data_IF_799784378652
#
_entry.id   IF_799784378652
#
_cell.length_a   1.000
_cell.length_b   1.000
_cell.length_c   1.000
_cell.angle_alpha   90.00
_cell.angle_beta   90.00
_cell.angle_gamma   90.00
#
_symmetry.space_group_name_H-M   'P 1'
#
loop_
_entity.id
_entity.type
_entity.pdbx_description
1 polymer ?
#
# COMPACT_ATOMS: atom_id res chain seq x y z
N UNK A 1 -22.36 26.75 -17.94
CA UNK A 1 -22.53 26.58 -15.96
C UNK A 1 -21.65 25.92 -15.04
N UNK A 2 -21.21 26.18 -14.36
CA UNK A 2 -20.33 25.49 -13.37
C UNK A 2 -20.82 24.16 -12.54
N UNK A 3 -20.21 23.08 -12.34
CA UNK A 3 -19.52 22.24 -11.53
C UNK A 3 -18.50 21.79 -11.32
N UNK A 4 -17.98 23.01 -10.37
CA UNK A 4 -16.34 22.15 -9.64
C UNK A 4 -16.93 21.11 -8.64
N UNK A 5 -17.04 20.21 -9.66
CA UNK A 5 -16.93 18.84 -9.04
C UNK A 5 -15.92 18.92 -7.71
N UNK A 6 -15.75 18.95 -6.16
CA UNK A 6 -15.11 18.52 -5.73
C UNK A 6 -15.08 17.11 -5.54
N UNK A 7 -13.87 16.60 -5.63
CA UNK A 7 -12.99 15.55 -5.86
C UNK A 7 -13.25 14.67 -4.35
N UNK A 8 -14.13 14.05 -3.96
CA UNK A 8 -14.27 13.58 -2.32
C UNK A 8 -13.30 12.29 -2.62
N UNK A 9 -12.77 11.96 -3.52
CA UNK A 9 -12.18 10.12 -3.43
C UNK A 9 -13.04 9.07 -2.51
N UNK A 10 -14.39 9.41 -2.36
CA UNK A 10 -14.96 8.95 -1.70
C UNK A 10 -16.05 7.71 -2.13
N UNK A 11 -15.30 6.61 -2.18
CA UNK A 11 -16.29 5.12 -1.65
C UNK A 11 -14.93 4.16 -1.87
N UNK A 12 -14.48 3.70 -1.07
CA UNK A 12 -14.41 2.43 -0.74
C UNK A 12 -15.55 1.37 -0.13
N UNK A 13 -15.86 1.11 -1.27
CA UNK A 13 -16.19 -0.70 -1.00
C UNK A 13 -15.38 -1.15 -1.96
N UNK A 14 -14.05 -1.87 -1.55
CA UNK A 14 -13.07 -2.27 -2.96
C UNK A 14 -14.21 -3.13 -4.00
N UNK A 15 -14.53 -2.22 -4.58
CA UNK A 15 -15.49 -2.69 -5.93
C UNK A 15 -14.27 -3.67 -6.53
N UNK A 16 -14.47 -4.24 -6.28
CA UNK A 16 -13.79 -5.65 -7.20
C UNK A 16 -14.61 -5.54 -8.52
N UNK A 17 -13.93 -4.90 -9.50
CA UNK A 17 -14.12 -4.83 -11.05
C UNK A 17 -13.56 -5.99 -11.77
N UNK A 18 -14.85 -7.45 -11.67
CA UNK A 18 -14.36 -8.04 -12.79
C UNK A 18 -13.68 -7.52 -13.69
N UNK A 19 -12.62 -8.59 -14.60
CA UNK A 19 -12.07 -7.79 -15.55
C UNK A 19 -12.86 -7.70 -16.89
N UNK A 20 -13.78 -8.05 -17.05
CA UNK A 20 -14.86 -7.76 -17.91
C UNK A 20 -15.84 -6.19 -17.54
N UNK A 21 -15.62 -5.94 -16.61
CA UNK A 21 -16.44 -4.95 -16.17
C UNK A 21 -15.59 -3.81 -16.65
N UNK A 22 -16.29 -2.09 -17.21
CA UNK A 22 -16.25 -0.98 -17.62
C UNK A 22 -15.42 -0.01 -16.35
N UNK A 23 -14.02 -0.36 -16.04
CA UNK A 23 -14.33 1.09 -15.04
C UNK A 23 -15.08 2.40 -14.96
N UNK A 24 -15.68 2.13 -13.83
CA UNK A 24 -16.46 4.31 -13.34
C UNK A 24 -15.05 5.38 -13.79
N UNK A 25 -15.53 5.99 -14.27
CA UNK A 25 -14.52 7.39 -14.13
C UNK A 25 -14.40 7.79 -12.35
N UNK A 26 -12.90 7.90 -12.23
CA UNK A 26 -12.60 8.43 -11.13
C UNK A 26 -12.68 7.47 -10.04
N UNK A 27 -13.09 6.05 -10.55
CA UNK A 27 -13.03 5.12 -9.29
C UNK A 27 -11.62 4.68 -8.82
N UNK A 28 -11.79 3.63 -7.89
CA UNK A 28 -10.82 3.41 -7.45
C UNK A 28 -10.70 1.83 -6.98
N UNK A 29 -10.02 0.89 -7.69
CA UNK A 29 -10.24 -0.67 -7.64
C UNK A 29 -9.10 -1.36 -6.89
N UNK A 30 -9.50 -1.87 -6.48
CA UNK A 30 -8.42 -3.24 -6.06
C UNK A 30 -8.09 -4.21 -7.19
N UNK A 31 -6.55 -3.92 -7.10
CA UNK A 31 -6.23 -4.73 -8.60
C UNK A 31 -4.91 -5.30 -7.83
N UNK A 32 -4.01 -5.93 -8.77
CA UNK A 32 -2.92 -6.65 -8.75
C UNK A 32 -1.93 -6.76 -9.54
N UNK A 33 -0.39 -6.52 -9.05
CA UNK A 33 0.75 -6.45 -10.01
C UNK A 33 1.72 -7.61 -8.97
N UNK A 34 2.26 -8.50 -10.34
CA UNK A 34 2.88 -9.33 -10.19
C UNK A 34 4.65 -8.64 -10.46
N UNK A 35 5.50 -8.86 -9.21
CA UNK A 35 7.02 -8.39 -10.06
C UNK A 35 7.79 -9.84 -9.38
N UNK A 36 9.31 -9.33 -9.17
CA UNK A 36 10.42 -10.16 -8.61
C UNK A 36 10.20 -9.74 -6.98
N UNK A 37 10.86 -10.76 -6.41
CA UNK A 37 11.40 -10.16 -5.12
C UNK A 37 11.87 -8.79 -5.30
N UNK A 38 13.04 -8.83 -5.46
CA UNK A 38 14.19 -7.36 -5.94
C UNK A 38 13.41 -6.50 -6.29
N UNK A 39 12.45 -6.43 -7.07
CA UNK A 39 11.82 -5.32 -7.42
C UNK A 39 10.74 -4.99 -6.39
N UNK A 40 10.20 -6.08 -5.91
CA UNK A 40 9.02 -5.64 -4.85
C UNK A 40 9.40 -4.91 -3.38
N UNK A 41 10.76 -5.26 -2.76
CA UNK A 41 11.37 -4.26 -2.44
C UNK A 41 11.93 -2.81 -2.34
N UNK A 42 11.82 -2.83 -3.61
CA UNK A 42 12.39 -1.52 -4.35
C UNK A 42 11.10 -0.52 -4.42
N UNK A 43 9.77 -1.55 -4.69
CA UNK A 43 8.87 -0.58 -5.01
C UNK A 43 7.92 -0.28 -3.56
N UNK A 44 8.63 -0.92 -2.62
CA UNK A 44 7.90 -0.82 -1.75
C UNK A 44 8.62 0.60 -0.74
N UNK A 45 9.80 0.49 -1.17
CA UNK A 45 10.99 1.43 -0.11
C UNK A 45 10.56 2.93 -1.22
N UNK A 46 10.63 2.91 -2.57
CA UNK A 46 10.58 3.85 -3.76
C UNK A 46 9.51 4.36 -4.18
N UNK A 47 8.39 3.68 -4.11
CA UNK A 47 7.04 3.32 -5.10
C UNK A 47 7.59 2.91 -6.21
N UNK A 48 6.09 2.61 -6.99
CA UNK A 48 6.27 2.51 -8.50
C UNK A 48 7.21 3.46 -9.05
N UNK A 49 7.64 2.75 -10.27
CA UNK A 49 8.10 3.93 -11.44
C UNK A 49 7.56 3.19 -12.44
N UNK A 50 7.56 4.28 -13.84
CA UNK A 50 6.57 3.67 -15.10
C UNK A 50 7.64 2.68 -15.57
N UNK A 51 7.39 1.78 -16.47
CA UNK A 51 7.82 1.18 -17.08
C UNK A 51 8.59 2.22 -18.45
N UNK A 52 10.02 1.80 -19.35
CA UNK A 52 9.94 2.65 -20.34
C UNK A 52 9.32 2.10 -21.60
N UNK A 53 8.55 1.03 -21.61
CA UNK A 53 7.62 -0.09 -22.93
C UNK A 53 6.46 -0.92 -22.19
N UNK A 54 5.79 -1.29 -23.18
CA UNK A 54 5.33 -2.13 -23.31
C UNK A 54 3.61 -2.13 -23.90
N UNK A 55 2.68 -2.96 -24.35
CA UNK A 55 2.14 -2.92 -24.76
C UNK A 55 0.96 -1.85 -24.95
N UNK A 56 0.75 -1.08 -24.09
CA UNK A 56 0.14 0.08 -23.99
C UNK A 56 1.35 1.47 -23.57
N UNK A 57 2.33 0.83 -23.97
CA UNK A 57 3.40 2.15 -23.68
C UNK A 57 3.21 2.11 -22.44
N UNK A 58 4.25 3.48 -21.91
CA UNK A 58 4.73 3.88 -20.54
C UNK A 58 3.76 3.79 -19.43
N UNK A 59 3.99 2.98 -18.15
CA UNK A 59 2.51 3.03 -17.16
C UNK A 59 3.50 1.73 -15.91
N UNK A 60 2.38 1.72 -15.33
CA UNK A 60 2.38 0.49 -14.23
C UNK A 60 1.39 -0.21 -14.78
N UNK A 61 1.72 -1.67 -14.80
CA UNK A 61 0.75 -2.22 -15.37
C UNK A 61 0.28 -3.35 -14.25
N UNK A 62 -1.12 -3.28 -14.22
CA UNK A 62 -1.93 -3.91 -12.86
C UNK A 62 -2.88 -4.61 -13.63
N UNK A 63 -3.35 -5.65 -12.98
CA UNK A 63 -4.69 -6.85 -13.31
C UNK A 63 -5.46 -6.85 -12.07
N UNK A 64 -6.99 -6.96 -12.72
CA UNK A 64 -8.00 -7.50 -12.20
C UNK A 64 -7.70 -8.98 -11.73
N UNK A 65 -7.18 -9.55 -12.29
CA UNK A 65 -6.93 -10.99 -12.00
C UNK A 65 -5.64 -10.89 -11.21
N UNK A 66 -6.00 -11.54 -10.12
CA UNK A 66 -4.95 -11.87 -9.28
C UNK A 66 -4.02 -13.24 -9.93
N UNK A 67 -4.90 -14.18 -10.64
CA UNK A 67 -4.29 -15.28 -10.69
C UNK A 67 -3.66 -14.51 -12.58
N UNK A 68 -3.53 -13.74 -13.03
CA UNK A 68 -2.89 -13.30 -14.15
C UNK A 68 -1.80 -12.67 -13.21
N UNK A 69 -1.93 -12.03 -12.41
CA UNK A 69 -0.97 -11.28 -11.93
C UNK A 69 0.14 -12.27 -11.22
N UNK A 70 -0.02 -13.23 -10.67
CA UNK A 70 0.62 -14.45 -10.29
C UNK A 70 1.90 -15.21 -11.09
N UNK A 71 1.44 -15.02 -12.45
CA UNK A 71 2.10 -15.23 -13.74
C UNK A 71 3.14 -14.68 -14.06
N UNK A 72 3.31 -13.25 -13.22
CA UNK A 72 4.45 -12.18 -13.95
C UNK A 72 5.75 -12.56 -12.66
N UNK A 73 6.96 -12.30 -12.69
CA UNK A 73 7.46 -11.95 -14.05
C UNK A 73 7.40 -13.27 -15.02
N UNK A 74 7.22 -13.19 -16.47
CA UNK A 74 6.92 -13.81 -17.14
C UNK A 74 8.53 -14.92 -16.71
N UNK A 75 8.30 -16.28 -17.50
CA UNK A 75 9.73 -16.91 -17.17
C UNK A 75 10.41 -16.96 -15.58
N UNK A 76 10.21 -16.25 -14.94
CA UNK A 76 10.59 -16.24 -13.36
C UNK A 76 10.53 -17.57 -12.51
N UNK A 77 11.23 -17.96 -11.52
CA UNK A 77 10.57 -19.72 -10.59
C UNK A 77 9.25 -18.82 -10.00
N UNK A 78 8.54 -19.61 -9.12
CA UNK A 78 7.41 -19.22 -8.44
C UNK A 78 8.30 -18.57 -7.17
N UNK A 79 9.56 -19.12 -6.52
CA UNK A 79 10.34 -18.91 -5.60
C UNK A 79 10.54 -17.34 -5.50
N UNK A 80 10.74 -16.76 -6.57
CA UNK A 80 10.49 -15.19 -7.16
C UNK A 80 9.83 -14.11 -7.35
N UNK A 81 8.56 -14.65 -7.47
CA UNK A 81 7.02 -14.21 -7.39
C UNK A 81 6.34 -13.58 -6.38
N UNK A 82 6.32 -12.22 -6.13
CA UNK A 82 5.35 -11.47 -5.10
C UNK A 82 4.37 -10.83 -6.20
N UNK A 83 3.24 -10.80 -5.82
CA UNK A 83 1.95 -9.73 -5.86
C UNK A 83 1.64 -9.69 -5.10
N UNK A 84 1.68 -7.90 -5.62
CA UNK A 84 1.05 -6.81 -4.43
C UNK A 84 -0.43 -6.72 -4.69
N UNK A 85 -1.22 -6.76 -3.63
CA UNK A 85 -2.61 -5.84 -3.53
C UNK A 85 -2.76 -4.81 -3.15
N UNK A 86 -3.47 -3.93 -4.63
CA UNK A 86 -3.22 -2.23 -5.04
C UNK A 86 -4.60 -1.82 -4.28
N UNK A 87 -4.75 -0.35 -3.89
CA UNK A 87 -5.58 0.86 -4.50
C UNK A 87 -4.63 1.10 -5.66
N UNK A 88 -5.82 1.34 -6.65
CA UNK A 88 -5.23 2.37 -8.24
C UNK A 88 -6.31 3.22 -8.23
N UNK A 89 -6.00 4.26 -8.48
CA UNK A 89 -6.89 5.36 -9.02
C UNK A 89 -6.66 5.46 -10.62
N UNK A 90 -8.02 4.78 -11.33
CA UNK A 90 -7.70 4.83 -11.90
C UNK A 90 -8.31 6.56 -13.09
N UNK A 91 -8.65 7.04 -12.85
CA UNK A 91 -9.04 8.40 -13.17
C UNK A 91 -9.77 8.50 -14.57
N UNK A 92 -9.18 9.12 -15.65
CA UNK A 92 -9.94 9.00 -16.65
C UNK A 92 -9.20 7.84 -17.69
N UNK A 93 -10.10 6.98 -17.71
CA UNK A 93 -10.04 5.45 -18.69
C UNK A 93 -10.08 5.72 -19.95
N UNK A 94 -9.32 5.12 -21.14
CA UNK A 94 -9.15 4.76 -22.53
C UNK A 94 -9.17 3.51 -22.68
N UNK A 95 -10.60 3.26 -23.27
CA UNK A 95 -10.96 1.60 -23.70
C UNK A 95 -9.76 1.45 -24.84
N UNK A 96 -8.93 0.14 -25.24
CA UNK A 96 -8.45 -0.26 -25.96
C UNK A 96 -8.72 -1.46 -26.71
N UNK A 97 -9.13 -1.31 -27.85
CA UNK A 97 -10.37 -2.88 -27.85
C UNK A 97 -9.92 -3.17 -29.80
N UNK A 98 -9.02 -2.63 -30.18
CA UNK A 98 -8.67 -2.91 -31.60
C UNK A 98 -7.20 -2.55 -31.92
N UNK A 99 -6.50 -3.82 -32.44
CA UNK A 99 -5.65 -3.43 -33.45
C UNK A 99 -5.49 -2.15 -33.79
N UNK A 100 -4.01 -1.73 -34.06
CA UNK A 100 -3.52 -0.46 -34.34
C UNK A 100 -4.78 0.74 -34.23
N UNK A 101 -5.01 0.85 -32.37
CA UNK A 101 -6.05 1.94 -32.28
C UNK A 101 -4.87 3.31 -32.08
N UNK A 102 -5.48 4.15 -32.11
CA UNK A 102 -4.41 5.61 -32.88
C UNK A 102 -3.90 6.11 -31.66
N UNK A 103 -4.75 5.44 -29.82
CA UNK A 103 -4.24 5.81 -29.13
C UNK A 103 -3.35 4.90 -28.17
N UNK A 104 -3.09 3.86 -28.32
CA UNK A 104 -2.69 2.46 -28.04
C UNK A 104 -1.38 2.58 -26.89
N UNK A 105 -0.31 3.92 -28.05
CA UNK A 105 1.10 4.31 -26.90
C UNK A 105 0.66 5.56 -26.57
N UNK A 106 -0.34 6.43 -26.99
CA UNK A 106 -0.21 7.84 -27.00
C UNK A 106 -1.33 8.42 -26.07
N UNK A 107 -2.29 7.65 -25.18
CA UNK A 107 -3.55 7.94 -24.54
C UNK A 107 -3.00 8.76 -23.34
N UNK A 108 -1.78 8.76 -22.76
CA UNK A 108 -1.36 9.50 -21.66
C UNK A 108 -0.85 10.86 -22.20
N UNK A 109 -0.79 11.12 -23.25
CA UNK A 109 -0.31 12.29 -23.56
C UNK A 109 -1.84 13.31 -24.46
N UNK A 110 -2.96 12.11 -24.31
CA UNK A 110 -4.58 12.74 -24.53
C UNK A 110 -5.05 12.97 -23.12
N UNK A 111 -4.19 12.66 -22.03
CA UNK A 111 -5.01 13.10 -21.10
C UNK A 111 -6.05 12.72 -20.49
N UNK A 112 -5.49 10.57 -20.75
CA UNK A 112 -5.88 9.92 -20.17
C UNK A 112 -5.17 9.23 -19.03
N UNK A 113 -5.37 8.57 -17.62
CA UNK A 113 -4.65 8.44 -16.68
C UNK A 113 -4.66 6.77 -16.64
N UNK A 114 -5.46 6.01 -17.54
CA UNK A 114 -5.48 4.67 -17.37
C UNK A 114 -5.62 4.14 -18.93
N UNK A 115 -5.24 3.01 -19.41
CA UNK A 115 -5.32 2.41 -20.72
C UNK A 115 -5.63 1.40 -20.22
N UNK A 116 -7.18 0.49 -20.79
CA UNK A 116 -7.73 -0.53 -20.54
C UNK A 116 -8.11 -1.69 -21.83
N UNK A 117 -7.42 -2.72 -21.82
CA UNK A 117 -7.99 -3.64 -23.23
C UNK A 117 -8.82 -4.42 -22.53
N UNK A 118 -10.06 -4.94 -22.41
CA UNK A 118 -10.93 -5.34 -22.30
C UNK A 118 -10.81 -7.04 -22.53
N UNK A 119 -11.28 -7.94 -21.81
CA UNK A 119 -10.86 -9.39 -22.46
C UNK A 119 -11.67 -9.62 -22.85
N UNK A 120 -11.30 -10.61 -24.21
CA UNK A 120 -11.73 -11.12 -25.35
C UNK A 120 -12.66 -10.45 -26.49
N UNK A 121 -11.36 -9.08 -26.50
CA UNK A 121 -12.07 -7.99 -27.66
C UNK A 121 -11.38 -8.26 -28.62
N UNK A 122 -10.84 -9.31 -29.18
CA UNK A 122 -10.52 -9.99 -30.52
C UNK A 122 -9.14 -9.36 -31.12
N UNK A 123 -8.33 -8.48 -29.90
CA UNK A 123 -7.28 -7.65 -30.71
C UNK A 123 -6.18 -9.40 -30.54
N UNK A 124 -5.30 -9.31 -31.72
CA UNK A 124 -4.46 -10.15 -32.29
C UNK A 124 -3.34 -9.74 -31.67
N UNK A 125 -2.67 -8.42 -30.98
CA UNK A 125 -1.76 -8.14 -30.33
C UNK A 125 -2.00 -8.53 -28.79
N UNK A 126 -3.36 -9.25 -28.04
CA UNK A 126 -3.35 -10.03 -27.50
C UNK A 126 -4.18 -11.44 -26.79
N UNK A 127 -2.93 -11.94 -27.93
CA UNK A 127 -3.69 -13.53 -28.01
C UNK A 127 -4.35 -14.24 -26.87
N UNK A 128 -3.33 -14.18 -25.43
CA UNK A 128 -4.46 -14.57 -24.51
C UNK A 128 -5.87 -14.27 -23.97
N UNK A 129 -6.63 -13.17 -24.92
CA UNK A 129 -7.77 -12.94 -24.72
C UNK A 129 -7.58 -11.64 -23.36
N UNK A 130 -6.94 -11.84 -22.48
CA UNK A 130 -6.57 -11.04 -20.98
C UNK A 130 -7.02 -9.56 -21.17
N UNK A 131 -7.36 -9.03 -20.57
CA UNK A 131 -7.99 -7.92 -20.25
C UNK A 131 -6.32 -7.06 -19.83
N UNK A 132 -5.82 -6.24 -20.03
CA UNK A 132 -4.80 -4.71 -19.90
C UNK A 132 -4.98 -3.69 -18.93
N UNK A 133 -4.66 -3.44 -18.09
CA UNK A 133 -4.63 -1.96 -17.39
C UNK A 133 -3.27 -1.56 -17.35
N UNK A 134 -3.32 -0.19 -17.64
CA UNK A 134 -2.25 0.40 -17.61
C UNK A 134 -2.26 1.96 -17.11
N UNK A 135 -1.66 2.00 -16.48
CA UNK A 135 -2.10 2.87 -15.08
C UNK A 135 -0.42 4.01 -15.82
N UNK A 136 -0.80 5.24 -15.94
CA UNK A 136 0.33 6.17 -16.09
C UNK A 136 1.19 6.71 -15.18
N UNK A 137 0.57 7.19 -14.17
CA UNK A 137 1.07 8.23 -12.95
C UNK A 137 1.39 6.98 -11.84
N UNK A 138 2.21 6.62 -11.39
CA UNK A 138 2.25 5.77 -10.60
C UNK A 138 2.14 5.94 -9.21
N UNK A 139 1.88 7.61 -8.73
CA UNK A 139 1.62 7.79 -7.58
C UNK A 139 0.04 7.58 -7.10
N UNK A 140 -0.78 7.08 -8.59
CA UNK A 140 -2.09 6.54 -8.57
C UNK A 140 -2.28 5.15 -8.16
N UNK A 141 -1.37 4.53 -8.10
CA UNK A 141 -0.90 3.25 -7.20
C UNK A 141 -0.76 3.26 -5.66
N UNK A 142 -0.92 2.33 -4.87
CA UNK A 142 -0.79 2.19 -3.65
C UNK A 142 -0.55 0.45 -3.25
N UNK A 143 0.31 0.39 -2.80
CA UNK A 143 0.68 -0.82 -2.47
C UNK A 143 -0.21 -1.15 -1.00
N UNK A 144 -1.45 -1.73 -0.89
CA UNK A 144 -2.03 -2.24 0.26
C UNK A 144 -2.35 -3.34 1.12
N UNK A 145 -1.25 -4.34 0.56
CA UNK A 145 -0.50 -5.85 0.70
C UNK A 145 -0.07 -6.49 -0.11
N UNK A 146 -0.06 -7.89 0.31
CA UNK A 146 0.70 -8.51 -0.59
C UNK A 146 -0.58 -9.76 -0.34
N UNK A 147 -1.02 -10.09 -1.93
CA UNK A 147 -1.58 -11.26 -2.65
C UNK A 147 -1.29 -12.27 -2.56
N UNK A 148 0.26 -12.75 -2.71
CA UNK A 148 0.73 -13.82 -2.92
C UNK A 148 2.33 -13.53 -2.60
N UNK A 149 3.00 -14.59 -1.99
CA UNK A 149 4.50 -14.08 -1.51
C UNK A 149 4.82 -16.23 -1.67
N UNK A 150 6.80 -16.02 -2.15
CA UNK A 150 6.75 -17.46 -2.21
C UNK A 150 7.35 -18.05 -0.93
N UNK A 151 7.19 -17.56 0.07
CA UNK A 151 6.99 -18.20 1.89
C UNK A 151 6.39 -16.66 2.56
N UNK A 152 6.50 -17.15 3.69
CA UNK A 152 6.21 -16.52 4.70
C UNK A 152 7.33 -15.40 5.38
N UNK A 153 8.40 -15.85 5.10
CA UNK A 153 9.68 -14.64 5.56
C UNK A 153 9.68 -13.73 4.35
N UNK A 154 10.04 -13.96 3.19
CA UNK A 154 9.66 -13.02 2.24
C UNK A 154 8.25 -11.72 2.22
N UNK A 155 7.17 -12.51 2.98
CA UNK A 155 6.16 -11.45 2.74
C UNK A 155 6.79 -10.31 3.88
N UNK A 156 6.88 -11.37 5.08
CA UNK A 156 7.33 -10.50 6.30
C UNK A 156 8.18 -9.50 6.05
N UNK A 157 9.17 -9.41 4.83
CA UNK A 157 10.32 -8.61 4.64
C UNK A 157 9.39 -7.43 3.77
N UNK A 158 8.73 -8.08 2.82
CA UNK A 158 8.72 -7.25 2.01
C UNK A 158 7.04 -6.20 2.30
N UNK A 159 6.36 -6.76 3.58
CA UNK A 159 5.47 -5.71 4.05
C UNK A 159 5.17 -5.57 5.65
N UNK A 160 6.96 -5.24 5.89
CA UNK A 160 7.04 -4.71 7.36
C UNK A 160 6.70 -3.11 6.96
N UNK A 161 6.00 -2.46 8.35
CA UNK A 161 6.01 -0.88 8.06
C UNK A 161 6.84 -0.92 9.52
N UNK A 162 7.30 -0.13 9.99
CA UNK A 162 8.66 0.47 10.85
C UNK A 162 7.76 2.01 11.91
N UNK A 163 8.16 1.76 13.32
CA UNK A 163 8.03 3.04 13.85
C UNK A 163 9.08 3.30 14.93
N UNK A 164 9.82 4.28 15.11
CA UNK A 164 10.55 4.87 15.98
C UNK A 164 10.32 5.45 16.98
N UNK A 165 10.37 5.17 17.78
CA UNK A 165 9.97 5.10 19.25
C UNK A 165 11.42 5.45 20.58
N UNK A 166 11.07 5.50 21.63
CA UNK A 166 12.21 5.56 22.26
C UNK A 166 11.99 3.93 23.28
N UNK A 167 13.06 3.80 24.28
CA UNK A 167 13.23 2.35 25.11
C UNK A 167 11.80 2.63 26.15
N UNK A 168 11.83 3.41 26.39
CA UNK A 168 10.49 3.31 27.36
C UNK A 168 8.99 3.28 26.91
N UNK A 169 8.50 4.07 25.61
CA UNK A 169 7.78 3.41 24.94
C UNK A 169 7.53 2.82 24.48
N UNK A 170 8.68 1.91 23.43
CA UNK A 170 8.71 0.84 23.02
C UNK A 170 7.88 -0.68 24.00
N UNK A 171 8.61 -0.57 25.37
CA UNK A 171 8.08 -1.29 26.80
C UNK A 171 7.00 -1.14 26.49
N UNK A 172 6.32 0.38 26.72
CA UNK A 172 4.44 0.53 26.89
C UNK A 172 4.17 -0.05 25.70
N UNK A 173 4.24 0.45 23.86
CA UNK A 173 3.58 0.12 23.35
C UNK A 173 3.65 -1.60 23.06
N UNK A 174 4.74 -2.95 23.71
CA UNK A 174 4.77 -3.71 23.14
C UNK A 174 3.98 -4.73 24.42
N UNK A 175 3.73 -4.08 25.60
CA UNK A 175 2.82 -4.40 26.91
C UNK A 175 1.35 -4.22 26.51
N UNK A 176 1.04 -3.24 26.60
CA UNK A 176 -0.09 -2.17 26.33
C UNK A 176 -0.70 -1.91 25.07
N UNK A 177 -0.40 -2.30 23.62
CA UNK A 177 -0.30 -1.53 22.53
C UNK A 177 -0.11 0.03 22.34
N UNK A 178 -0.22 0.50 20.99
CA UNK A 178 -0.02 1.92 20.47
C UNK A 178 -1.38 2.55 21.20
N UNK A 179 -0.70 3.98 21.97
CA UNK A 179 -1.69 5.01 21.87
C UNK A 179 -1.44 6.18 21.01
N UNK A 180 -2.64 6.22 20.12
CA UNK A 180 -2.63 7.34 18.88
C UNK A 180 -2.25 8.58 19.44
N UNK A 181 -1.77 9.51 18.75
CA UNK A 181 -0.93 10.54 18.81
C UNK A 181 -2.16 11.74 18.39
N UNK A 182 -2.37 13.08 19.58
CA UNK A 182 -3.65 13.47 19.29
C UNK A 182 -3.11 15.05 18.22
N UNK A 183 -2.33 14.96 17.91
CA UNK A 183 -1.64 15.85 16.75
C UNK A 183 -0.32 15.06 15.97
N UNK A 184 -0.19 15.90 14.77
CA UNK A 184 0.55 15.68 13.98
C UNK A 184 0.58 16.24 12.32
N UNK A 185 1.19 15.91 11.27
CA UNK A 185 1.20 16.20 9.87
C UNK A 185 -0.21 15.88 9.52
N UNK A 186 -0.59 14.66 9.51
CA UNK A 186 -1.65 14.05 9.00
C UNK A 186 -2.56 13.83 10.07
N UNK A 187 -2.67 14.60 11.41
CA UNK A 187 -3.78 14.52 12.59
C UNK A 187 -3.77 13.45 13.39
N UNK A 188 -4.58 13.22 13.92
CA UNK A 188 -4.32 11.81 15.17
C UNK A 188 -4.14 10.56 14.16
N UNK A 189 -3.18 10.10 15.44
CA UNK A 189 -3.01 8.97 14.76
C UNK A 189 -1.68 7.95 15.26
N UNK A 190 -1.33 6.45 14.72
CA UNK A 190 -0.08 6.23 15.04
C UNK A 190 0.71 6.58 13.79
N UNK A 191 1.80 7.03 13.62
CA UNK A 191 2.51 7.17 12.49
C UNK A 191 3.67 6.07 11.87
N UNK A 192 3.55 5.20 11.03
CA UNK A 192 4.50 4.34 10.55
C UNK A 192 5.17 4.87 9.15
N UNK A 193 6.43 4.04 8.61
CA UNK A 193 7.05 4.18 7.60
C UNK A 193 7.33 2.68 7.00
N UNK A 194 7.52 2.24 5.81
CA UNK A 194 8.36 1.32 4.91
C UNK A 194 9.34 1.91 5.10
N UNK A 195 9.91 2.82 4.96
CA UNK A 195 11.50 3.12 5.07
C UNK A 195 11.86 2.55 6.60
N UNK A 196 12.62 1.57 6.51
CA UNK A 196 13.27 1.42 8.13
C UNK A 196 14.04 2.50 8.36
N UNK A 197 14.95 3.20 7.68
CA UNK A 197 16.31 4.04 7.47
C UNK A 197 15.21 5.26 8.31
N UNK A 198 14.25 5.42 7.79
CA UNK A 198 13.21 7.01 8.09
C UNK A 198 12.84 6.52 9.45
N UNK A 199 12.26 5.69 9.60
CA UNK A 199 12.01 4.63 10.98
C UNK A 199 13.25 5.41 12.18
N UNK A 200 14.53 4.96 11.73
CA UNK A 200 15.80 4.75 12.61
C UNK A 200 16.01 6.21 13.10
N UNK A 201 15.58 7.10 12.55
CA UNK A 201 15.28 8.60 12.57
C UNK A 201 14.95 9.65 13.95
N UNK A 202 13.51 8.35 14.39
CA UNK A 202 12.50 8.99 14.97
C UNK A 202 12.67 8.35 16.46
N UNK A 203 12.67 9.25 17.70
CA UNK A 203 12.23 10.69 17.26
C UNK A 203 13.68 11.74 17.24
N UNK A 204 13.71 12.70 16.33
CA UNK A 204 14.58 13.36 15.96
C UNK A 204 15.46 13.95 16.91
N UNK A 205 15.10 14.82 17.99
CA UNK A 205 15.57 15.60 18.81
C UNK A 205 16.17 14.30 20.12
N UNK A 206 15.89 12.67 19.54
CA UNK A 206 16.13 11.46 21.03
C UNK A 206 17.75 11.42 20.68
N UNK A 207 18.28 10.69 21.94
CA UNK A 207 19.42 10.10 21.72
C UNK A 207 19.55 9.23 20.92
N UNK A 208 20.75 8.97 19.91
CA UNK A 208 20.50 7.70 19.21
C UNK A 208 20.36 5.96 20.49
N UNK A 209 21.28 5.98 21.68
CA UNK A 209 20.91 5.37 22.21
C UNK A 209 20.04 4.89 22.90
N UNK A 210 18.90 5.69 22.69
CA UNK A 210 18.05 5.58 23.62
C UNK A 210 16.48 5.61 22.61
N UNK A 211 17.25 5.57 21.29
CA UNK A 211 16.26 5.13 19.95
C UNK A 211 16.10 3.48 19.73
N UNK A 212 14.44 3.14 19.65
CA UNK A 212 14.05 1.85 19.37
C UNK A 212 13.33 1.92 17.83
N UNK A 213 13.51 0.68 16.87
CA UNK A 213 12.81 0.99 15.78
C UNK A 213 11.95 -0.34 15.81
N UNK A 214 10.21 -0.79 16.08
CA UNK A 214 9.31 -1.79 15.87
C UNK A 214 9.30 -2.12 14.34
N UNK A 215 9.26 -3.15 14.53
CA UNK A 215 8.70 -3.75 13.27
C UNK A 215 7.02 -4.09 13.29
N UNK A 216 6.31 -3.70 12.55
CA UNK A 216 5.12 -3.66 12.37
C UNK A 216 4.00 -4.61 11.44
N UNK A 217 3.22 -5.26 11.56
CA UNK A 217 2.35 -6.00 10.82
C UNK A 217 1.36 -5.02 10.77
N UNK A 218 0.46 -3.90 9.58
CA UNK A 218 -0.08 -2.97 9.56
C UNK A 218 -1.54 -3.59 8.30
N UNK A 219 -2.85 -3.52 9.18
CA UNK A 219 -4.08 -3.25 8.29
C UNK A 219 -4.30 -2.24 7.71
N UNK A 220 -4.02 -1.81 6.95
CA UNK A 220 -4.08 -0.40 6.33
C UNK A 220 -5.39 0.34 5.73
N UNK A 221 -6.21 -1.11 5.53
CA UNK A 221 -8.25 -0.59 5.15
C UNK A 221 -7.86 0.19 4.27
N UNK A 222 -8.96 1.32 4.32
CA UNK A 222 -9.42 2.94 3.53
C UNK A 222 -8.15 3.88 3.46
N UNK A 223 -7.50 3.64 2.94
CA UNK A 223 -6.22 4.66 2.48
C UNK A 223 -6.87 5.88 1.91
N UNK A 224 -6.69 7.25 2.33
CA UNK A 224 -6.60 8.28 1.68
C UNK A 224 -5.17 9.03 1.57
N UNK A 225 -5.12 9.26 0.18
CA UNK A 225 -3.87 9.95 0.24
C UNK A 225 -3.75 11.29 0.37
N UNK A 226 -2.87 12.05 0.90
CA UNK A 226 -2.59 13.05 1.04
C UNK A 226 -1.30 13.92 0.10
N UNK A 227 -1.76 14.11 -0.94
CA UNK A 227 -0.11 14.82 -1.80
C UNK A 227 0.29 16.02 -1.99
N UNK A 228 -0.91 16.89 -1.65
CA UNK A 228 -0.58 18.30 -1.45
C UNK A 228 -0.58 18.80 -0.22
N UNK A 229 0.35 20.43 -0.17
CA UNK A 229 -0.06 20.98 1.31
C UNK A 229 -1.44 21.43 1.35
N UNK A 230 -2.41 21.91 2.36
CA UNK A 230 -3.11 22.17 2.36
C UNK A 230 -4.71 21.01 1.90
N UNK A 231 -4.39 19.75 2.27
CA UNK A 231 -4.84 18.98 1.35
C UNK A 231 -6.52 18.89 2.62
N UNK A 232 -7.41 19.31 2.08
CA UNK A 232 -8.84 19.39 2.18
C UNK A 232 -8.89 18.64 3.59
N UNK A 233 -8.41 17.29 3.49
CA UNK A 233 -8.77 16.05 4.64
C UNK A 233 -7.36 15.35 4.92
N UNK A 234 -6.34 16.54 5.14
CA UNK A 234 -4.86 16.38 6.11
C UNK A 234 -5.24 15.88 7.34
N UNK A 235 -6.52 16.29 7.95
CA UNK A 235 -6.94 16.28 9.16
C UNK A 235 -7.65 15.52 9.73
N UNK A 236 -8.86 15.34 8.46
CA UNK A 236 -10.52 14.88 9.05
C UNK A 236 -10.70 13.61 8.19
N UNK A 237 -9.56 13.15 7.76
CA UNK A 237 -9.55 11.73 6.54
C UNK A 237 -10.30 10.46 7.69
N UNK A 238 -9.85 10.42 8.64
CA UNK A 238 -10.56 9.57 9.42
C UNK A 238 -11.76 9.88 10.49
N UNK A 239 -12.77 10.91 9.96
CA UNK A 239 -13.71 11.40 9.79
C UNK A 239 -14.94 11.36 9.20
N UNK A 240 -14.17 10.98 8.10
CA UNK A 240 -14.57 10.75 6.57
C UNK A 240 -14.43 9.11 6.53
N UNK A 241 -14.49 8.46 7.16
CA UNK A 241 -14.63 6.72 7.15
C UNK A 241 -13.29 6.21 6.24
N UNK A 242 -12.18 7.15 6.23
CA UNK A 242 -10.78 6.52 5.72
C UNK A 242 -10.07 5.87 7.37
N UNK A 243 -9.37 4.26 7.14
CA UNK A 243 -8.33 3.95 8.27
C UNK A 243 -6.83 4.59 8.40
N UNK A 244 -6.80 5.31 7.34
CA UNK A 244 -5.24 5.33 7.27
C UNK A 244 -5.27 6.37 6.36
N UNK A 245 -4.37 7.62 6.36
CA UNK A 245 -3.84 8.65 5.60
C UNK A 245 -2.38 8.40 5.46
N UNK A 246 -1.82 8.66 4.21
CA UNK A 246 -0.84 8.54 3.04
C UNK A 246 -0.21 9.33 2.47
N UNK A 247 0.90 9.77 3.06
CA UNK A 247 1.62 10.30 1.82
C UNK A 247 2.73 9.77 1.25
N UNK A 248 2.35 10.05 0.03
CA UNK A 248 3.72 9.56 -1.20
C UNK A 248 4.78 10.03 -1.44
N UNK A 249 6.03 8.84 -1.61
CA UNK A 249 7.54 9.80 -1.87
C UNK A 249 7.12 10.66 -2.55
N UNK A 250 8.05 11.10 -2.35
CA UNK A 250 8.04 12.89 -3.32
C UNK A 250 6.99 13.69 -4.37
N UNK A 251 6.10 13.03 -3.46
CA UNK A 251 4.73 13.88 -4.05
C UNK A 251 4.86 15.50 -4.13
N UNK A 252 5.48 15.96 -3.53
CA UNK A 252 6.27 17.57 -3.85
C UNK A 252 5.60 18.29 -2.33
N UNK A 253 5.00 17.55 -1.27
CA UNK A 253 4.13 18.84 -0.08
C UNK A 253 5.36 19.25 0.43
N UNK A 254 5.25 20.66 0.59
CA UNK A 254 6.56 21.53 1.63
C UNK A 254 6.37 20.93 3.11
N UNK A 255 5.22 20.20 3.61
CA UNK A 255 5.45 19.53 4.65
C UNK A 255 6.18 18.86 5.11
N UNK A 256 6.52 18.07 4.20
CA UNK A 256 7.08 17.05 4.12
C UNK A 256 9.24 17.11 3.06
N UNK A 257 9.49 17.50 4.56
CA UNK A 257 11.23 18.55 3.49
C UNK A 257 11.93 17.23 3.22
N UNK A 258 11.63 15.59 3.77
CA UNK A 258 12.27 14.71 3.39
C UNK A 258 11.52 14.22 2.13
N UNK A 259 10.78 14.07 1.27
CA UNK A 259 9.93 13.58 0.57
C UNK A 259 10.15 11.88 0.64
N UNK A 260 10.20 11.88 1.70
CA UNK A 260 9.93 10.56 2.49
C UNK A 260 8.64 10.23 2.56
N UNK A 261 7.84 8.63 2.22
CA UNK A 261 6.67 8.53 2.44
C UNK A 261 5.80 8.20 4.08
N UNK A 262 4.75 8.67 4.41
CA UNK A 262 4.27 8.57 5.35
C UNK A 262 2.80 7.89 5.52
N UNK A 263 2.86 6.72 6.33
CA UNK A 263 1.48 6.33 6.87
C UNK A 263 1.47 6.77 7.94
N UNK A 264 -0.07 7.18 8.14
CA UNK A 264 -1.05 7.43 9.62
C UNK A 264 -2.13 6.61 9.91
N UNK A 265 -2.32 5.83 11.00
CA UNK A 265 -3.08 4.78 11.41
C UNK A 265 -4.33 5.42 12.13
N UNK A 266 -5.39 5.29 12.29
CA UNK A 266 -6.53 6.07 13.16
C UNK A 266 -6.23 4.79 14.06
N UNK A 267 -7.09 3.53 13.93
CA UNK A 267 -7.34 2.76 14.91
C UNK A 267 -6.26 1.90 14.96
N UNK A 268 -5.24 1.54 16.17
CA UNK A 268 -4.54 0.93 16.65
C UNK A 268 -4.66 -0.36 16.93
N UNK A 269 -5.90 -1.48 16.80
CA UNK A 269 -6.20 -2.62 16.60
C UNK A 269 -5.54 -3.48 15.07
N UNK A 270 -5.55 -1.96 14.09
CA UNK A 270 -4.44 -2.51 12.85
C UNK A 270 -3.24 -2.75 13.16
N UNK A 271 -2.57 -1.92 14.13
CA UNK A 271 -1.41 -2.40 14.27
C UNK A 271 -0.76 -3.67 15.14
N UNK A 272 0.00 -4.28 14.88
CA UNK A 272 0.53 -5.34 15.66
C UNK A 272 2.40 -5.52 15.65
N UNK A 273 2.93 -5.37 16.62
CA UNK A 273 3.93 -5.45 17.16
C UNK A 273 4.61 -6.86 16.98
N UNK A 274 5.34 -7.09 15.79
CA UNK A 274 6.15 -8.03 15.22
C UNK A 274 7.22 -8.58 15.82
N UNK A 275 8.07 -7.54 15.77
CA UNK A 275 9.48 -7.88 16.62
C UNK A 275 10.02 -6.45 16.76
N UNK A 276 11.19 -6.24 16.68
CA UNK A 276 12.25 -5.08 16.87
C UNK A 276 13.53 -5.42 15.92
N UNK A 277 13.42 -4.11 14.77
CA UNK A 277 14.44 -4.10 13.82
C UNK A 277 15.60 -3.30 14.30
N UNK A 278 15.59 -3.03 15.24
CA UNK A 278 16.68 -1.90 15.88
C UNK A 278 16.55 -1.27 17.31
N UNK A 279 17.36 -1.91 18.30
CA UNK A 279 17.40 -1.07 20.03
C UNK A 279 19.19 -1.59 19.86
N UNK A 280 19.59 -0.28 21.25
CA UNK A 280 20.30 -0.52 22.00
C UNK A 280 20.43 -2.57 22.89
N UNK A 281 21.78 -2.84 22.62
CA UNK A 281 21.81 -3.98 23.09
C UNK A 281 21.21 -4.96 24.41
N UNK A 282 21.30 -3.57 25.35
CA UNK A 282 21.21 -4.02 26.34
C UNK A 282 18.72 -3.69 26.54
N UNK A 283 18.57 -2.61 26.18
CA UNK A 283 17.08 -2.59 25.70
C UNK A 283 16.54 -4.06 24.43
N UNK A 284 17.14 -4.16 24.12
CA UNK A 284 16.87 -5.28 22.52
C UNK A 284 16.62 -6.86 23.78
N UNK A 285 17.75 -6.99 24.71
CA UNK A 285 17.13 -7.97 24.95
C UNK A 285 16.31 -8.46 26.02
N UNK A 286 15.87 -6.90 26.96
CA UNK A 286 15.00 -6.60 27.82
C UNK A 286 13.42 -7.15 26.56
N UNK A 287 13.44 -5.72 26.05
CA UNK A 287 11.92 -6.06 25.26
C UNK A 287 11.92 -7.49 24.17
N UNK A 288 12.47 -8.43 24.18
CA UNK A 288 11.99 -9.67 23.49
C UNK A 288 11.46 -10.37 24.38
N UNK A 289 11.96 -10.10 25.65
CA UNK A 289 11.58 -10.93 27.02
C UNK A 289 9.98 -10.60 27.08
N UNK A 290 9.18 -9.36 26.80
CA UNK A 290 8.21 -8.96 27.07
C UNK A 290 7.34 -9.69 26.58
N UNK A 291 6.03 -10.02 26.98
CA UNK A 291 4.98 -10.66 26.19
C UNK A 291 4.50 -9.66 25.37
N UNK A 292 4.52 -9.96 23.89
CA UNK A 292 4.34 -9.52 22.75
C UNK A 292 2.57 -9.66 23.25
N UNK A 293 1.99 -8.61 23.19
CA UNK A 293 0.34 -8.29 22.85
C UNK A 293 -0.28 -9.22 21.82
N UNK A 294 -0.18 -10.70 21.48
CA UNK A 294 -1.12 -11.36 20.69
C UNK A 294 -2.73 -11.03 21.28
N UNK A 295 -3.51 -9.67 20.75
CA UNK A 295 -4.33 -9.78 20.50
C UNK A 295 -5.13 -10.74 19.77
N UNK A 296 -6.02 -11.69 20.52
CA UNK A 296 -6.11 -12.96 20.09
C UNK A 296 -7.38 -12.54 19.00
N UNK A 297 -7.69 -12.32 18.23
CA UNK A 297 -8.55 -12.35 16.81
C UNK A 297 -9.07 -13.55 17.18
N UNK A 298 -10.35 -14.15 17.67
CA UNK A 298 -11.05 -15.10 17.49
C UNK A 298 -10.44 -16.58 17.53
N UNK A 299 -10.05 -17.54 18.16
CA UNK A 299 -10.68 -18.66 18.66
C UNK A 299 -11.55 -18.82 19.86
N UNK A 300 -13.06 -18.68 19.75
CA UNK A 300 -13.49 -19.78 20.85
C UNK A 300 -13.23 -21.15 21.00
N UNK A 301 -12.52 -21.23 22.00
CA UNK A 301 -12.41 -22.73 22.33
C UNK A 301 -13.58 -23.36 22.24
N UNK A 302 -14.32 -24.41 21.58
CA UNK A 302 -15.35 -25.37 22.01
C UNK A 302 -14.77 -26.41 22.64
N UNK A 303 -14.61 -25.97 23.85
CA UNK A 303 -14.43 -26.90 25.30
C UNK A 303 -15.59 -26.73 26.12
N UNK A 304 -16.08 -27.49 26.07
CA UNK A 304 -17.39 -27.97 27.54
C UNK A 304 -18.41 -29.27 26.77
N UNK A 305 -18.06 -30.42 27.52
CA UNK A 305 -19.01 -31.23 27.63
C UNK A 305 -19.40 -32.45 26.33
N UNK A 306 -18.46 -33.22 26.29
CA UNK A 306 -19.06 -34.69 27.27
C UNK A 306 -18.21 -35.91 27.83
N UNK A 307 -18.25 -35.85 28.91
CA UNK A 307 -17.90 -37.45 29.58
C UNK A 307 -19.25 -37.28 30.25
N UNK A 308 -19.93 -38.20 29.56
CA UNK A 308 -20.64 -39.37 30.48
C UNK A 308 -21.30 -40.17 29.97
#
# INVERSE_FOLDING_TARGET
>A
FRENVVDDGASFQGVLLGASQKPQRRGVYKMFHGTSVACARLIIANGFKQSSTGLLGKGVYVSRDQKKAQAYPRNAPSSDRVVFELSVRVGRVKRIDKDNHPLLLTWSSNGYDTAWIPPNCGMQCVPSGLEEDCVFDPKRVKVVGIAHAPNPTIEKEVYTMYHGTTVGFARSIITSGFVPSTKGMLGPGVYVSRDKKKAERYPLQENPSNRVVLELEVRVGRVKRIDKDDHPMQYTWHSNGYDTAWVPPNCGMKAVKSGLEEDCIFDTKRIKVVGIAKAPQTAENELKKLPLVVFFFGMLQKHLHKKR
#
